data_IF_383925154699
#
_entry.id   IF_383925154699
#
_cell.length_a   1.000
_cell.length_b   1.000
_cell.length_c   1.000
_cell.angle_alpha   90.00
_cell.angle_beta   90.00
_cell.angle_gamma   90.00
#
_symmetry.space_group_name_H-M   'P 1'
#
loop_
_entity.id
_entity.type
_entity.pdbx_description
1 polymer ?
#
# COMPACT_ATOMS: atom_id res chain seq x y z
N UNK A 1 55.92 8.21 26.81
CA UNK A 1 55.69 7.22 26.98
C UNK A 1 54.68 7.70 27.96
N UNK A 2 53.26 8.23 27.77
CA UNK A 2 52.19 8.61 28.59
C UNK A 2 50.94 7.84 27.63
N UNK A 3 50.31 7.07 28.00
CA UNK A 3 49.64 6.09 27.35
C UNK A 3 47.80 6.71 27.37
N UNK A 4 47.06 6.53 26.70
CA UNK A 4 45.42 6.27 26.73
C UNK A 4 44.58 7.62 27.02
N UNK A 5 44.80 8.56 26.19
CA UNK A 5 43.84 9.07 25.75
C UNK A 5 42.63 8.31 25.25
N UNK A 6 42.20 7.63 25.52
CA UNK A 6 41.64 6.44 24.89
C UNK A 6 39.72 7.83 25.18
N UNK A 7 39.99 8.54 24.52
CA UNK A 7 38.91 9.51 24.45
C UNK A 7 38.06 7.81 23.63
N UNK A 8 36.97 7.15 24.29
CA UNK A 8 35.72 6.53 23.84
C UNK A 8 34.72 7.08 23.49
N UNK A 9 34.84 8.27 22.22
CA UNK A 9 34.00 8.45 21.51
C UNK A 9 33.18 7.21 21.06
N UNK A 10 31.98 6.83 22.10
CA UNK A 10 30.86 6.06 21.64
C UNK A 10 30.12 6.66 20.73
N UNK A 11 30.59 7.09 19.23
CA UNK A 11 29.76 6.86 18.22
C UNK A 11 28.95 5.59 17.86
N UNK A 12 27.81 6.22 18.67
CA UNK A 12 26.59 5.18 18.71
C UNK A 12 26.20 5.62 16.92
N UNK A 13 26.96 5.08 16.42
CA UNK A 13 26.53 4.84 14.79
C UNK A 13 24.92 4.49 14.69
N UNK A 14 24.25 5.58 14.85
CA UNK A 14 22.82 5.34 14.87
C UNK A 14 22.89 4.96 13.37
N UNK A 15 23.46 3.42 12.61
CA UNK A 15 23.56 2.99 11.10
C UNK A 15 21.71 3.20 11.66
N UNK A 16 21.26 3.92 10.13
CA UNK A 16 20.37 3.92 9.47
C UNK A 16 20.56 2.36 8.64
N UNK A 17 20.00 1.50 9.16
CA UNK A 17 20.07 0.29 8.86
C UNK A 17 18.24 0.49 8.04
N UNK A 18 18.44 0.89 7.50
CA UNK A 18 17.12 0.66 6.45
C UNK A 18 17.31 -0.80 5.52
N UNK A 19 16.82 -1.39 6.62
CA UNK A 19 16.16 -2.99 5.83
C UNK A 19 15.19 -2.21 4.76
N UNK A 20 16.03 -2.49 3.87
CA UNK A 20 14.88 -1.57 2.45
C UNK A 20 13.24 -2.54 2.39
N UNK A 21 13.42 -3.77 3.35
CA UNK A 21 12.07 -4.25 3.31
C UNK A 21 10.82 -3.68 4.62
N UNK A 22 11.98 -3.08 5.49
CA UNK A 22 11.02 -2.86 6.55
C UNK A 22 10.06 -1.44 6.45
N UNK A 23 9.36 -1.56 7.36
CA UNK A 23 8.22 -0.52 6.88
C UNK A 23 7.38 0.16 8.87
N UNK A 24 6.40 1.13 9.24
CA UNK A 24 6.19 1.04 10.12
C UNK A 24 4.87 0.98 10.06
N UNK A 25 4.25 0.72 11.54
CA UNK A 25 2.53 -0.10 11.29
C UNK A 25 2.08 1.18 10.62
N UNK A 26 1.37 0.54 9.75
CA UNK A 26 -0.33 1.39 9.44
C UNK A 26 0.95 1.83 7.99
N UNK A 27 1.95 1.89 7.31
CA UNK A 27 2.47 2.67 5.99
C UNK A 27 1.50 2.02 4.88
N UNK A 28 1.44 2.99 4.25
CA UNK A 28 0.50 2.00 2.85
C UNK A 28 1.20 2.45 1.17
N UNK A 29 1.17 1.47 0.50
CA UNK A 29 1.89 1.52 -0.96
C UNK A 29 1.20 0.57 -1.41
N UNK A 30 1.28 1.39 -3.31
CA UNK A 30 1.04 0.69 -4.31
C UNK A 30 2.55 -0.79 -4.57
N UNK A 31 2.13 -1.82 -4.82
CA UNK A 31 2.95 -3.01 -4.77
C UNK A 31 4.03 -2.45 -6.50
N UNK A 32 5.08 -2.23 -6.16
CA UNK A 32 6.23 -1.65 -6.91
C UNK A 32 6.34 -2.52 -8.49
N UNK A 33 6.25 -4.10 -7.91
CA UNK A 33 5.53 -5.43 -9.09
C UNK A 33 4.60 -6.18 -9.50
N UNK A 34 3.38 -5.43 -8.98
CA UNK A 34 2.12 -6.41 -9.43
C UNK A 34 1.12 -4.73 -9.67
N UNK A 35 1.23 -3.88 -10.05
CA UNK A 35 0.89 -2.69 -10.87
C UNK A 35 0.21 -2.49 -9.48
N UNK A 36 -1.25 -1.80 -9.57
CA UNK A 36 -2.48 -0.80 -8.59
C UNK A 36 -2.90 -1.60 -7.24
N UNK A 37 -2.48 -2.81 -7.22
CA UNK A 37 -2.80 -3.54 -5.92
C UNK A 37 -1.79 -2.76 -4.60
N UNK A 38 -2.16 -2.58 -3.48
CA UNK A 38 -1.88 -2.28 -2.32
C UNK A 38 -1.01 -2.92 -1.42
N UNK A 39 0.04 -2.83 -0.74
CA UNK A 39 0.47 -2.84 0.37
C UNK A 39 0.23 -2.97 1.61
N UNK A 40 0.04 -3.34 2.82
CA UNK A 40 -0.20 -2.52 3.97
C UNK A 40 1.07 -3.24 4.77
N UNK A 41 1.63 -2.18 5.33
CA UNK A 41 2.40 -2.12 6.67
C UNK A 41 2.18 -3.13 8.22
N UNK A 42 2.33 -4.23 8.72
CA UNK A 42 2.16 -4.71 9.84
C UNK A 42 2.99 -5.79 10.63
N UNK A 43 3.41 -5.15 11.71
CA UNK A 43 4.43 -5.98 12.21
C UNK A 43 6.18 -5.68 11.80
N UNK A 44 6.14 -4.55 11.00
CA UNK A 44 7.65 -4.03 10.75
C UNK A 44 7.50 -4.39 8.85
N UNK A 45 6.71 -5.85 8.35
CA UNK A 45 6.36 -6.21 7.35
C UNK A 45 5.28 -5.78 6.26
N UNK A 46 5.57 -5.80 4.90
CA UNK A 46 4.86 -5.39 4.22
C UNK A 46 3.95 -6.78 3.84
N UNK A 47 2.82 -6.56 3.38
CA UNK A 47 1.87 -7.35 2.77
C UNK A 47 0.48 -6.99 2.52
N UNK A 48 -0.37 -8.18 1.96
CA UNK A 48 -1.43 -7.99 1.08
C UNK A 48 -2.86 -7.64 1.77
N UNK A 49 -3.94 -7.23 1.24
CA UNK A 49 -5.23 -6.96 1.85
C UNK A 49 -6.47 -7.57 0.95
N UNK A 50 -7.13 -8.44 0.76
CA UNK A 50 -8.23 -8.98 0.31
C UNK A 50 -9.43 -7.73 -0.09
N UNK A 51 -9.85 -7.50 -1.12
CA UNK A 51 -11.18 -7.12 -1.40
C UNK A 51 -12.08 -8.15 -1.18
N UNK A 52 -13.17 -6.94 -1.07
CA UNK A 52 -14.51 -7.64 -0.75
C UNK A 52 -15.44 -7.75 -1.80
N UNK A 53 -16.43 -8.17 -2.27
CA UNK A 53 -17.36 -8.57 -3.13
C UNK A 53 -18.19 -7.27 -3.29
N UNK A 54 -18.13 -6.37 -2.33
CA UNK A 54 -19.05 -5.13 -1.95
C UNK A 54 -18.02 -3.76 -2.95
N UNK A 55 -18.12 -3.60 -4.58
CA UNK A 55 -17.45 -2.76 -5.07
C UNK A 55 -17.45 -1.11 -4.59
N UNK A 56 -19.04 -0.76 -3.90
CA UNK A 56 -18.79 0.43 -3.11
C UNK A 56 -18.30 0.48 -2.17
N UNK A 57 -17.86 -0.46 -1.20
CA UNK A 57 -16.91 -0.22 -0.09
C UNK A 57 -15.43 -0.27 -0.33
N UNK A 58 -15.16 -1.42 -1.74
CA UNK A 58 -13.63 -0.91 -2.21
C UNK A 58 -13.47 0.02 -2.82
N UNK A 59 -14.64 0.82 -3.20
CA UNK A 59 -14.02 2.44 -3.67
C UNK A 59 -14.02 3.37 -2.55
N UNK A 60 -14.91 2.92 -1.36
CA UNK A 60 -14.67 3.93 0.23
C UNK A 60 -13.15 3.83 0.76
N UNK A 61 -12.72 2.33 0.62
CA UNK A 61 -11.61 2.17 1.09
C UNK A 61 -10.80 3.00 -0.01
N UNK A 62 -10.04 2.35 -1.41
CA UNK A 62 -9.51 3.00 -2.09
C UNK A 62 -8.74 4.62 -1.82
N UNK A 63 -10.35 5.35 -2.38
CA UNK A 63 -10.19 7.04 -1.57
C UNK A 63 -9.53 6.89 -0.60
N UNK A 64 -10.09 6.16 0.74
CA UNK A 64 -9.05 6.66 1.67
C UNK A 64 -7.69 6.65 1.76
N UNK A 65 -7.29 4.72 0.83
CA UNK A 65 -6.04 4.81 0.48
C UNK A 65 -5.34 6.04 -0.37
N UNK A 66 -6.10 6.19 -1.44
CA UNK A 66 -5.22 7.55 -1.58
C UNK A 66 -4.95 8.98 -1.55
N UNK A 67 -5.95 9.20 -0.32
CA UNK A 67 -6.09 10.19 0.83
C UNK A 67 -4.60 9.78 1.63
N UNK A 68 -4.78 8.72 2.25
CA UNK A 68 -3.36 8.46 3.09
C UNK A 68 -2.22 8.28 1.97
N UNK A 69 -1.67 7.99 1.04
CA UNK A 69 -0.64 8.30 -0.25
C UNK A 69 -0.64 9.96 -0.38
N UNK A 70 -1.36 10.75 0.03
CA UNK A 70 -1.26 12.16 -0.53
C UNK A 70 -1.67 12.48 -2.03
N UNK A 71 -2.80 11.57 -2.40
CA UNK A 71 -3.56 11.70 -3.81
C UNK A 71 -4.73 12.32 -3.62
N UNK A 72 -5.50 12.31 -4.54
CA UNK A 72 -6.99 12.99 -4.22
C UNK A 72 -8.03 11.70 -4.10
N UNK A 73 -8.29 10.96 -4.94
CA UNK A 73 -9.51 9.84 -5.01
C UNK A 73 -8.72 8.89 -5.54
N UNK A 74 -9.86 7.86 -5.69
CA UNK A 74 -9.34 6.49 -6.37
C UNK A 74 -10.51 7.14 -7.75
N UNK A 75 -9.00 6.51 -9.17
CA UNK A 75 -10.20 6.01 -10.22
C UNK A 75 -11.06 5.03 -9.92
N UNK A 76 -12.18 5.12 -9.03
CA UNK A 76 -13.06 3.81 -8.70
C UNK A 76 -13.15 3.01 -9.81
N UNK A 77 -12.93 3.09 -11.12
CA UNK A 77 -12.98 1.23 -12.03
C UNK A 77 -12.16 0.54 -11.18
N UNK A 78 -11.14 1.01 -10.28
CA UNK A 78 -9.95 -0.14 -10.14
C UNK A 78 -9.73 -0.25 -8.95
N UNK A 79 -10.28 -0.67 -8.09
CA UNK A 79 -10.29 -1.23 -6.56
C UNK A 79 -9.81 -2.23 -6.23
N UNK A 80 -10.26 -3.50 -7.04
CA UNK A 80 -9.32 -4.44 -6.32
C UNK A 80 -9.36 -5.49 -8.17
N UNK A 81 -8.32 -5.93 -7.82
CA UNK A 81 -7.59 -7.11 -8.99
C UNK A 81 -7.42 -8.36 -9.05
N UNK A 82 -7.77 -9.12 -9.77
CA UNK A 82 -7.63 -10.32 -9.98
C UNK A 82 -6.21 -10.29 -10.04
N UNK A 83 -5.24 -11.37 -8.99
CA UNK A 83 -3.80 -12.07 -9.38
C UNK A 83 -3.59 -13.49 -9.23
N UNK A 84 -3.24 -13.74 -10.61
CA UNK A 84 -2.80 -15.22 -10.78
C UNK A 84 -1.60 -15.48 -10.36
N UNK A 85 -1.03 -14.37 -9.77
CA UNK A 85 0.20 -14.84 -9.00
C UNK A 85 -0.17 -14.91 -7.04
N UNK A 86 0.20 -15.76 -6.76
CA UNK A 86 0.21 -16.10 -5.16
C UNK A 86 0.63 -14.53 -4.47
N UNK A 87 0.17 -13.97 -4.38
CA UNK A 87 0.74 -12.94 -2.97
C UNK A 87 1.02 -12.81 -1.54
N UNK A 88 1.83 -12.81 -1.03
CA UNK A 88 1.81 -13.23 0.23
C UNK A 88 2.73 -12.13 1.03
N UNK A 89 3.12 -11.93 2.57
CA UNK A 89 2.43 -12.09 3.27
C UNK A 89 0.77 -11.45 3.29
N UNK A 90 -0.45 -12.03 3.30
CA UNK A 90 -1.87 -11.45 4.14
C UNK A 90 -2.22 -11.58 5.21
N UNK A 91 -1.87 -9.99 5.38
CA UNK A 91 -2.54 -9.49 7.26
C UNK A 91 -3.30 -9.54 7.36
N UNK A 92 -4.69 -8.75 6.57
CA UNK A 92 -6.10 -8.51 6.38
C UNK A 92 -6.43 -9.48 5.94
N UNK A 93 -6.69 -10.83 5.98
CA UNK A 93 -7.21 -11.94 5.81
C UNK A 93 -9.02 -11.30 5.94
N UNK A 94 -8.90 -10.14 6.44
CA UNK A 94 -10.86 -9.73 6.56
C UNK A 94 -10.24 -8.18 5.38
N UNK A 95 -11.35 -7.37 5.67
CA UNK A 95 -11.76 -6.49 4.30
C UNK A 95 -11.71 -5.28 5.33
N UNK A 96 -11.19 -3.59 4.98
CA UNK A 96 -11.22 -2.79 5.79
C UNK A 96 -12.60 -2.72 5.41
N UNK A 97 -13.56 -1.62 6.08
CA UNK A 97 -14.90 -1.48 5.98
C UNK A 97 -15.20 0.03 6.52
N UNK A 98 -14.43 1.36 5.77
CA UNK A 98 -13.88 2.81 6.11
C UNK A 98 -15.20 3.07 5.57
N UNK A 99 -15.64 4.77 6.48
CA UNK A 99 -16.74 5.23 5.81
C UNK A 99 -16.73 6.36 5.05
N UNK A 100 -15.20 6.79 4.68
CA UNK A 100 -14.66 7.65 4.04
C UNK A 100 -13.85 9.12 4.67
N UNK A 101 -14.04 8.82 6.01
CA UNK A 101 -13.67 10.13 6.60
C UNK A 101 -12.91 9.78 7.47
N UNK A 102 -11.98 8.36 7.91
CA UNK A 102 -10.79 8.07 7.42
C UNK A 102 -9.83 8.69 6.80
N UNK A 103 -8.42 9.02 7.87
CA UNK A 103 -7.47 9.36 6.89
C UNK A 103 -6.36 8.51 6.35
N UNK A 104 -6.10 7.35 7.40
CA UNK A 104 -5.58 6.05 7.02
C UNK A 104 -6.73 5.18 6.97
N UNK A 105 -5.95 3.81 6.50
CA UNK A 105 -6.95 2.70 6.13
C UNK A 105 -6.55 1.65 7.58
N UNK A 106 -5.71 1.88 8.41
CA UNK A 106 -5.96 1.63 10.22
C UNK A 106 -7.07 2.08 10.97
N UNK A 107 -7.04 3.41 10.95
CA UNK A 107 -8.59 3.88 11.52
C UNK A 107 -9.91 2.47 10.78
N UNK A 108 -10.17 2.55 9.65
CA UNK A 108 -11.15 2.08 9.54
C UNK A 108 -11.47 0.36 10.01
N UNK A 109 -12.63 0.59 10.47
CA UNK A 109 -13.34 -1.14 10.94
C UNK A 109 -12.68 -2.00 10.44
N UNK A 110 -12.06 -3.14 10.67
CA UNK A 110 -11.73 -4.28 10.02
C UNK A 110 -12.74 -5.56 10.56
N UNK A 111 -14.04 -5.66 10.13
CA UNK A 111 -15.13 -6.77 10.27
C UNK A 111 -14.92 -8.31 9.98
N UNK A 112 -14.89 -9.02 10.90
CA UNK A 112 -14.14 -10.00 10.67
C UNK A 112 -15.04 -11.03 9.15
N UNK A 113 -14.56 -10.94 8.36
CA UNK A 113 -14.88 -11.55 7.27
C UNK A 113 -13.65 -12.44 7.13
N UNK A 114 -14.02 -13.74 6.74
CA UNK A 114 -13.20 -14.88 5.99
C UNK A 114 -13.04 -14.81 4.58
N UNK A 115 -11.93 -13.64 4.01
CA UNK A 115 -12.02 -13.74 2.42
C UNK A 115 -10.90 -13.92 2.17
N UNK A 116 -10.40 -15.01 3.02
CA UNK A 116 -9.43 -16.13 2.47
C UNK A 116 -9.38 -18.06 2.17
N UNK A 117 -8.68 -18.30 1.72
CA UNK A 117 -9.12 -19.79 1.75
C UNK A 117 -7.36 -20.68 1.27
N UNK A 118 -6.98 -20.94 2.08
CA UNK A 118 -5.72 -21.85 1.88
C UNK A 118 -4.78 -20.84 1.46
N UNK A 119 -4.70 -19.72 2.20
CA UNK A 119 -3.69 -18.50 2.33
C UNK A 119 -3.76 -17.71 1.13
N UNK A 120 -4.62 -17.58 0.75
CA UNK A 120 -4.90 -16.79 -0.57
C UNK A 120 -6.43 -16.07 -0.45
N UNK A 121 -6.23 -14.80 -1.38
CA UNK A 121 -7.61 -13.74 -1.31
C UNK A 121 -9.06 -14.74 -1.66
N UNK A 122 -10.09 -14.99 -1.67
CA UNK A 122 -11.09 -15.55 -2.34
C UNK A 122 -11.36 -14.47 -3.90
N UNK A 123 -11.34 -15.89 -4.38
CA UNK A 123 -11.31 -15.33 -6.15
C UNK A 123 -9.90 -14.62 -6.73
N UNK A 124 -9.17 -14.82 -5.87
CA UNK A 124 -7.54 -14.43 -6.10
C UNK A 124 -7.77 -12.38 -5.92
N UNK A 125 -8.80 -11.87 -5.76
CA UNK A 125 -9.03 -10.58 -5.41
C UNK A 125 -8.62 -9.96 -4.44
N UNK A 126 -7.47 -9.04 -4.72
CA UNK A 126 -7.13 -8.08 -3.57
C UNK A 126 -6.72 -6.73 -4.07
N UNK A 127 -6.94 -6.07 -3.07
CA UNK A 127 -7.48 -4.30 -2.85
C UNK A 127 -6.17 -3.80 -3.48
N UNK A 128 -6.92 -2.67 -4.09
CA UNK A 128 -6.31 -2.20 -5.57
C UNK A 128 -6.80 -0.66 -5.53
N UNK A 129 -5.31 0.22 -5.71
CA UNK A 129 -6.28 1.87 -6.47
C UNK A 129 -5.44 2.72 -6.86
N UNK A 130 -6.04 2.95 -8.21
CA UNK A 130 -5.38 3.78 -8.78
C UNK A 130 -5.75 5.45 -8.61
N UNK A 131 -4.38 5.87 -8.01
CA UNK A 131 -5.19 7.37 -7.39
C UNK A 131 -4.89 8.45 -8.67
N UNK A 132 -6.03 9.62 -8.59
CA UNK A 132 -5.94 10.89 -9.02
C UNK A 132 -4.60 11.32 -9.00
N UNK A 133 -3.34 11.81 -9.71
CA UNK A 133 -2.43 12.67 -9.14
C UNK A 133 -2.82 13.73 -7.80
N UNK A 134 -2.38 14.10 -6.63
CA UNK A 134 -2.76 15.72 -6.43
C UNK A 134 -2.34 16.66 -7.25
N UNK A 135 -3.30 17.72 -7.53
CA UNK A 135 -2.81 19.12 -8.46
C UNK A 135 -1.88 18.96 -8.29
N UNK A 136 -1.31 18.86 -9.79
CA UNK A 136 0.10 19.53 -9.75
C UNK A 136 0.35 20.85 -9.37
N UNK A 137 1.03 21.24 -8.59
CA UNK A 137 1.63 22.68 -8.04
C UNK A 137 2.39 23.46 -9.23
N UNK A 138 2.50 24.50 -9.41
CA UNK A 138 3.02 24.84 -10.44
C UNK A 138 4.48 24.75 -10.41
N UNK A 139 5.32 23.68 -10.96
CA UNK A 139 6.84 23.37 -10.48
C UNK A 139 6.41 21.79 -10.83
N UNK A 140 5.36 21.39 -10.39
CA UNK A 140 5.62 19.41 -10.62
C UNK A 140 5.76 18.91 -12.14
N UNK A 141 6.63 19.26 -12.68
CA UNK A 141 7.25 18.57 -14.03
C UNK A 141 7.30 16.91 -13.66
N UNK A 142 6.70 16.07 -13.47
CA UNK A 142 6.85 14.53 -13.86
C UNK A 142 7.14 14.26 -15.28
N UNK A 143 7.98 13.97 -16.18
CA UNK A 143 7.83 12.95 -17.14
C UNK A 143 7.61 11.77 -17.33
N UNK A 144 6.00 11.48 -17.77
CA UNK A 144 5.35 10.37 -17.85
C UNK A 144 5.40 9.36 -18.57
N UNK A 145 6.61 8.36 -18.52
CA UNK A 145 7.12 7.44 -19.41
C UNK A 145 5.73 6.59 -19.49
N UNK A 146 4.71 6.99 -20.01
CA UNK A 146 3.49 5.78 -20.44
C UNK A 146 3.21 6.33 -21.65
N UNK A 147 3.32 6.45 -23.10
CA UNK A 147 2.61 6.22 -23.86
C UNK A 147 3.56 5.08 -24.76
N UNK A 148 2.99 3.91 -24.33
CA UNK A 148 3.35 2.99 -25.22
C UNK A 148 1.89 1.68 -24.88
N UNK A 149 0.59 2.07 -25.57
CA UNK A 149 -0.10 0.75 -26.10
C UNK A 149 -1.04 -0.02 -24.88
N UNK A 150 -1.74 0.41 -25.89
CA UNK A 150 -3.08 -1.07 -25.22
C UNK A 150 -3.63 -0.45 -26.85
N UNK A 151 -3.79 -1.59 -27.44
CA UNK A 151 -4.85 -1.55 -28.95
C UNK A 151 -5.84 -2.05 -28.40
N UNK A 152 -7.22 -0.98 -28.72
CA UNK A 152 -8.54 -0.99 -28.17
C UNK A 152 -8.79 -1.91 -30.26
N UNK A 153 -9.51 -3.22 -30.24
CA UNK A 153 -9.71 -3.97 -30.83
C UNK A 153 -10.79 -4.12 -30.84
N UNK A 154 -11.75 -3.44 -31.59
CA UNK A 154 -13.30 -3.40 -31.64
C UNK A 154 -13.60 -5.42 -31.98
#
# INVERSE_FOLDING_TARGET
>A
MQPWAVFCIIIIIATCGSGENSCYEGDLRVDPGNGPILQFCSGGIWGYMCASNNIKQNKINADVACQQLGKKLSKGDITNVTSNTRLSPIYYYNFFACTGYETKLKECRTPVIYNTFNGRCRNDLYAAAVCEPAECRNGDLTVNKSRNQFPLQF
#
